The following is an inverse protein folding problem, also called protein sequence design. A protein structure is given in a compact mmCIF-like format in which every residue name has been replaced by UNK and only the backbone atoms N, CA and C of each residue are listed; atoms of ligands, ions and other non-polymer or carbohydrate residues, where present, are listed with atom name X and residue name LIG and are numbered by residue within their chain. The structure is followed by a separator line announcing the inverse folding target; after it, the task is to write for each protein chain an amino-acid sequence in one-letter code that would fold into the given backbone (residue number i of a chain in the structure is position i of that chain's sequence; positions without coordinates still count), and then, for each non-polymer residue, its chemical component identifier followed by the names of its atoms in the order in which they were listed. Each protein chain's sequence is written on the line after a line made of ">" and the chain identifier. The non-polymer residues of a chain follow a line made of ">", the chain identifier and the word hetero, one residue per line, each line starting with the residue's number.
data_IF_293470635491
#
_entry.id   IF_293470635491
#
_cell.length_a   1.000
_cell.length_b   1.000
_cell.length_c   1.000
_cell.angle_alpha   90.00
_cell.angle_beta   90.00
_cell.angle_gamma   90.00
#
_symmetry.space_group_name_H-M   'P 1'
#
loop_
_entity.id
_entity.type
_entity.pdbx_description
1 polymer ?
#
# COMPACT_ATOMS: atom_id res chain seq x y z
N UNK A 1 17.74 -27.66 -18.35
CA UNK A 1 19.02 -28.16 -17.61
C UNK A 1 19.00 -27.25 -16.50
N UNK A 2 18.94 -27.86 -15.25
CA UNK A 2 19.67 -27.09 -14.21
C UNK A 2 20.84 -28.21 -13.85
N UNK A 3 21.96 -26.90 -14.11
CA UNK A 3 23.03 -27.34 -13.68
C UNK A 3 23.28 -27.11 -12.14
N UNK A 4 23.73 -28.07 -11.22
CA UNK A 4 23.84 -27.38 -10.58
C UNK A 4 25.26 -27.78 -10.05
N UNK A 5 25.93 -26.62 -9.80
CA UNK A 5 27.52 -26.21 -9.96
C UNK A 5 28.07 -26.33 -8.59
N UNK A 6 29.49 -27.12 -7.99
CA UNK A 6 29.86 -27.44 -6.88
C UNK A 6 30.33 -26.27 -6.28
N UNK A 7 29.59 -26.36 -4.86
CA UNK A 7 30.30 -25.34 -3.79
C UNK A 7 31.68 -25.11 -3.58
N UNK A 8 32.68 -25.83 -4.03
CA UNK A 8 34.20 -25.27 -3.96
C UNK A 8 34.12 -24.46 -5.54
N UNK A 9 33.90 -24.67 -6.73
CA UNK A 9 33.56 -23.70 -7.56
C UNK A 9 33.42 -22.46 -7.43
N UNK A 10 32.35 -21.99 -6.44
CA UNK A 10 31.91 -20.98 -6.34
C UNK A 10 32.89 -20.59 -5.38
N UNK A 11 33.68 -21.16 -4.87
CA UNK A 11 34.25 -20.17 -3.29
C UNK A 11 36.10 -19.62 -4.76
N UNK A 12 36.23 -20.87 -5.77
CA UNK A 12 37.22 -20.20 -6.73
C UNK A 12 37.01 -18.75 -7.41
N UNK A 13 35.64 -18.74 -7.80
CA UNK A 13 35.15 -18.25 -8.35
C UNK A 13 34.89 -16.63 -8.10
N UNK A 14 35.16 -16.88 -6.60
CA UNK A 14 34.99 -15.29 -5.58
C UNK A 14 36.46 -14.81 -5.40
N UNK A 15 37.17 -15.42 -5.94
CA UNK A 15 38.76 -14.89 -5.77
C UNK A 15 39.17 -13.87 -6.87
N UNK A 16 37.81 -13.61 -8.10
CA UNK A 16 37.84 -11.83 -8.80
C UNK A 16 37.31 -11.55 -7.70
N UNK A 17 37.95 -10.77 -7.04
CA UNK A 17 37.65 -9.72 -6.12
C UNK A 17 36.92 -8.76 -6.70
N UNK A 18 36.08 -8.24 -7.85
CA UNK A 18 34.68 -7.32 -8.21
C UNK A 18 34.93 -6.55 -6.55
N UNK A 19 35.24 -5.30 -6.66
CA UNK A 19 35.81 -4.55 -5.71
C UNK A 19 33.95 -4.19 -5.27
N UNK A 20 33.87 -4.05 -4.33
CA UNK A 20 32.35 -3.62 -3.80
C UNK A 20 32.32 -2.68 -3.89
N UNK A 21 31.48 -1.69 -5.23
CA UNK A 21 30.85 -0.33 -5.30
C UNK A 21 30.12 0.32 -4.29
N UNK A 22 30.33 1.09 -3.86
CA UNK A 22 29.16 1.95 -2.87
C UNK A 22 28.16 2.88 -4.01
N UNK A 23 27.19 2.60 -4.17
CA UNK A 23 26.15 3.50 -4.58
C UNK A 23 25.56 4.36 -4.50
N UNK A 24 25.18 5.60 -4.36
CA UNK A 24 24.80 6.90 -3.78
C UNK A 24 23.79 6.85 -4.80
N UNK A 25 22.27 6.93 -3.74
CA UNK A 25 20.75 7.46 -4.32
C UNK A 25 20.89 9.74 -4.39
N UNK A 26 20.95 10.01 -5.81
CA UNK A 26 21.27 10.93 -6.21
C UNK A 26 20.06 11.73 -6.70
N UNK A 27 18.59 10.59 -6.90
CA UNK A 27 17.83 11.59 -7.43
C UNK A 27 17.00 10.43 -7.10
N UNK A 28 16.00 10.81 -6.60
CA UNK A 28 13.88 10.58 -6.01
C UNK A 28 13.24 10.41 -6.74
N UNK A 29 12.41 10.05 -7.31
CA UNK A 29 11.46 10.44 -8.63
C UNK A 29 10.42 9.74 -7.99
N UNK A 30 9.12 9.87 -7.60
CA UNK A 30 7.88 9.04 -7.55
C UNK A 30 6.63 9.83 -8.88
N UNK A 31 6.72 8.60 -9.54
CA UNK A 31 5.65 8.32 -10.87
C UNK A 31 4.14 7.63 -10.24
N UNK A 32 2.79 8.84 -10.41
CA UNK A 32 1.88 7.96 -9.76
C UNK A 32 1.06 8.06 -11.01
N UNK A 33 0.04 7.28 -11.11
CA UNK A 33 -1.05 6.78 -12.32
C UNK A 33 -0.55 6.36 -13.26
N UNK A 34 1.09 5.44 -13.10
CA UNK A 34 1.76 4.40 -13.90
C UNK A 34 0.50 2.87 -13.84
N UNK A 35 0.05 3.15 -15.19
CA UNK A 35 -0.68 1.38 -15.40
C UNK A 35 0.27 0.48 -15.82
N UNK A 36 1.59 0.81 -16.46
CA UNK A 36 2.77 0.51 -16.99
C UNK A 36 3.89 0.41 -16.76
N UNK A 37 4.43 -0.20 -16.09
CA UNK A 37 5.94 -0.43 -15.35
C UNK A 37 6.56 0.52 -16.72
N UNK A 38 6.56 1.04 -17.74
CA UNK A 38 7.63 1.61 -18.99
C UNK A 38 7.24 3.31 -18.68
N UNK A 39 8.29 3.86 -18.60
CA UNK A 39 9.25 5.12 -18.39
C UNK A 39 8.45 5.72 -20.02
N UNK A 40 7.29 5.96 -20.05
CA UNK A 40 6.73 6.80 -21.44
C UNK A 40 6.47 7.98 -20.30
N UNK A 41 7.53 9.42 -20.46
CA UNK A 41 7.90 10.48 -19.70
C UNK A 41 6.89 11.09 -20.37
N UNK A 42 6.48 11.30 -21.44
CA UNK A 42 5.59 12.45 -22.53
C UNK A 42 4.15 12.22 -21.69
N UNK A 43 3.40 10.73 -21.24
CA UNK A 43 2.40 11.04 -20.21
C UNK A 43 2.08 11.89 -19.31
N UNK A 44 3.84 12.44 -18.66
CA UNK A 44 3.44 12.83 -16.81
C UNK A 44 3.49 14.33 -17.42
N UNK A 45 2.17 15.11 -17.35
CA UNK A 45 2.00 16.64 -17.86
C UNK A 45 2.10 17.31 -16.60
N UNK A 46 1.97 17.19 -15.18
CA UNK A 46 2.47 17.54 -14.01
C UNK A 46 3.68 17.32 -12.83
N UNK A 47 4.08 17.88 -12.26
CA UNK A 47 5.44 17.55 -11.82
C UNK A 47 5.51 18.61 -10.55
N UNK A 48 5.80 17.74 -8.88
CA UNK A 48 6.09 18.90 -7.92
C UNK A 48 7.20 18.42 -7.62
N UNK A 49 7.88 19.42 -7.12
CA UNK A 49 9.68 18.81 -6.02
C UNK A 49 8.91 19.28 -4.77
N UNK A 50 9.25 18.21 -3.50
CA UNK A 50 8.52 17.95 -2.30
C UNK A 50 9.61 17.66 -1.28
N UNK A 51 10.06 17.91 -0.24
CA UNK A 51 11.99 17.14 0.21
C UNK A 51 12.56 16.73 -0.87
N UNK A 52 13.08 17.34 -1.47
CA UNK A 52 13.97 16.96 -2.31
C UNK A 52 13.52 15.75 -3.21
N UNK A 53 12.48 15.17 -3.22
CA UNK A 53 11.69 14.22 -4.31
C UNK A 53 10.63 15.12 -5.27
N UNK A 54 11.21 14.10 -6.46
CA UNK A 54 9.96 14.94 -7.49
C UNK A 54 8.83 13.64 -7.59
N UNK A 55 7.73 14.37 -7.60
CA UNK A 55 6.12 13.78 -7.93
C UNK A 55 6.23 14.19 -9.68
N UNK A 56 5.69 13.10 -10.44
CA UNK A 56 4.96 13.17 -11.51
C UNK A 56 3.85 12.70 -11.50
N UNK A 57 2.59 13.53 -12.11
CA UNK A 57 0.78 13.03 -12.58
C UNK A 57 1.10 12.73 -13.47
N UNK A 58 -0.26 12.18 -14.28
CA UNK A 58 -0.66 12.60 -15.19
C UNK A 58 -2.28 13.61 -14.88
N UNK A 59 -1.50 14.85 -15.07
CA UNK A 59 -3.08 15.52 -14.71
C UNK A 59 -2.74 16.14 -13.48
N UNK A 60 -3.38 16.83 -12.56
CA UNK A 60 -3.83 17.26 -11.59
C UNK A 60 -3.55 16.72 -10.27
N UNK A 61 -2.23 16.32 -9.47
CA UNK A 61 -1.66 15.40 -8.32
C UNK A 61 -3.18 15.55 -7.46
N UNK A 62 -3.62 14.53 -7.24
CA UNK A 62 -4.08 14.23 -6.08
C UNK A 62 -4.10 13.92 -4.80
N UNK A 63 -2.87 13.49 -4.35
CA UNK A 63 -2.36 12.96 -3.57
C UNK A 63 -1.65 14.72 -3.01
N UNK A 64 -1.87 14.85 -1.05
CA UNK A 64 -0.82 15.81 -0.99
C UNK A 64 0.50 15.84 -0.82
N UNK A 65 1.44 16.20 -1.78
CA UNK A 65 2.76 15.83 -1.70
C UNK A 65 3.69 15.30 -0.10
N UNK A 66 2.83 15.87 1.13
CA UNK A 66 2.97 15.21 2.13
C UNK A 66 2.95 13.59 2.17
N UNK A 67 1.76 13.53 1.81
CA UNK A 67 1.15 12.05 2.42
C UNK A 67 1.68 10.58 1.60
N UNK A 68 2.63 11.16 0.26
CA UNK A 68 3.63 10.58 -0.53
C UNK A 68 4.88 10.33 0.15
N UNK A 69 5.92 11.76 0.42
CA UNK A 69 6.98 11.54 0.77
C UNK A 69 7.33 11.01 2.23
N UNK A 70 6.20 11.62 2.85
CA UNK A 70 6.42 10.99 4.29
C UNK A 70 6.66 9.98 4.87
N UNK A 71 6.46 8.91 3.91
CA UNK A 71 6.61 7.19 3.81
C UNK A 71 8.24 6.93 3.20
N UNK A 72 8.50 7.69 2.03
CA UNK A 72 10.14 7.21 2.03
C UNK A 72 11.04 7.15 2.90
N UNK A 73 11.56 6.01 2.66
CA UNK A 73 13.06 5.61 3.82
C UNK A 73 14.07 6.45 2.94
N UNK A 74 14.36 6.01 1.71
CA UNK A 74 15.36 6.21 0.71
C UNK A 74 15.64 8.10 0.86
N UNK A 75 16.85 8.00 1.29
CA UNK A 75 17.20 9.49 1.04
C UNK A 75 18.26 9.90 0.25
N UNK A 76 18.60 10.81 -0.34
CA UNK A 76 18.98 11.49 -1.25
C UNK A 76 20.43 11.95 -0.71
N UNK A 77 21.36 12.06 -1.39
CA UNK A 77 23.03 11.40 -1.28
C UNK A 77 23.62 10.35 0.11
N UNK A 78 22.48 9.43 0.25
CA UNK A 78 23.31 8.35 1.13
C UNK A 78 23.26 7.28 0.21
N UNK A 79 24.15 6.38 0.97
CA UNK A 79 24.30 4.97 0.10
C UNK A 79 22.75 3.97 -0.03
N UNK A 80 22.96 3.19 -1.22
CA UNK A 80 21.74 2.98 -1.23
C UNK A 80 21.75 1.38 0.12
N UNK A 81 20.30 1.75 0.51
CA UNK A 81 20.03 0.30 1.29
C UNK A 81 19.19 -0.47 0.81
N UNK A 82 19.11 -1.67 1.22
CA UNK A 82 17.39 -2.82 0.66
C UNK A 82 17.11 -2.28 1.97
N UNK A 83 17.60 -2.18 3.05
CA UNK A 83 16.91 -1.58 4.38
C UNK A 83 15.65 -0.83 3.51
N UNK A 84 16.13 0.20 3.49
CA UNK A 84 15.34 1.45 2.41
C UNK A 84 14.52 1.73 1.59
N UNK A 85 14.90 0.81 1.12
CA UNK A 85 13.78 0.28 -0.31
C UNK A 85 12.40 -0.54 0.32
N UNK A 86 12.77 -1.26 1.66
CA UNK A 86 12.11 -2.18 1.49
C UNK A 86 11.18 -1.16 2.51
N UNK A 87 11.92 -1.02 3.17
CA UNK A 87 10.14 -0.10 4.82
C UNK A 87 9.87 0.90 3.33
N UNK A 88 9.92 1.91 2.24
CA UNK A 88 9.49 2.63 1.89
C UNK A 88 8.37 1.46 0.72
N UNK A 89 8.74 0.53 0.10
CA UNK A 89 7.98 -0.79 -0.40
C UNK A 89 6.66 -0.89 0.22
N UNK A 90 7.01 -1.48 1.62
CA UNK A 90 6.34 -1.57 2.74
C UNK A 90 5.20 -0.72 3.12
N UNK A 91 5.47 0.94 3.20
CA UNK A 91 4.90 2.01 3.37
C UNK A 91 3.37 1.61 2.06
N UNK A 92 3.94 1.99 1.12
CA UNK A 92 2.86 1.99 0.11
C UNK A 92 2.41 1.29 -0.04
N UNK A 93 2.69 -0.40 0.04
CA UNK A 93 1.76 -1.32 0.59
C UNK A 93 0.45 -1.76 1.30
N UNK A 94 1.15 -0.80 2.59
CA UNK A 94 -0.17 -0.90 3.67
C UNK A 94 -1.03 0.49 3.35
N UNK A 95 -0.67 1.30 3.13
CA UNK A 95 -1.39 2.14 2.73
C UNK A 95 -2.80 1.55 2.24
N UNK A 96 -2.91 0.90 1.26
CA UNK A 96 -4.15 0.10 0.38
C UNK A 96 -4.40 1.16 -0.42
N UNK A 97 -3.78 2.42 -0.89
CA UNK A 97 -4.38 3.49 -2.08
C UNK A 97 -3.60 3.12 -3.31
N UNK A 98 -2.85 2.27 -3.75
CA UNK A 98 -1.84 1.67 -4.56
C UNK A 98 -2.40 0.08 -4.76
N UNK A 99 -1.90 -0.28 -6.36
CA UNK A 99 -1.51 -1.34 -6.60
C UNK A 99 -0.17 -1.48 -6.93
N UNK A 100 -0.19 -2.59 -6.42
CA UNK A 100 1.61 -2.87 -6.77
C UNK A 100 2.33 -1.53 -7.13
N UNK A 101 2.75 -1.18 -5.62
CA UNK A 101 3.72 -0.42 -6.22
C UNK A 101 5.41 -0.93 -6.11
N UNK A 102 6.06 -0.55 -6.79
CA UNK A 102 7.32 -0.47 -7.47
C UNK A 102 8.46 0.63 -7.48
N UNK A 103 9.66 0.11 -6.58
CA UNK A 103 10.89 0.97 -7.15
C UNK A 103 12.01 0.09 -7.62
N UNK A 104 12.52 1.06 -8.27
CA UNK A 104 13.53 0.70 -9.74
C UNK A 104 14.63 1.65 -9.50
N UNK A 105 15.99 1.34 -9.64
CA UNK A 105 16.82 1.95 -9.29
C UNK A 105 18.25 1.55 -10.99
N UNK A 106 18.19 3.07 -11.23
CA UNK A 106 19.04 3.33 -12.67
C UNK A 106 20.05 3.68 -12.50
N UNK A 107 21.28 3.95 -13.57
CA UNK A 107 22.41 4.43 -13.20
C UNK A 107 22.62 5.63 -13.86
N UNK A 108 22.86 6.88 -13.04
CA UNK A 108 22.59 8.30 -13.93
C UNK A 108 23.86 8.13 -14.97
N UNK A 109 23.35 9.07 -16.69
CA UNK A 109 24.24 8.54 -17.71
C UNK A 109 25.85 9.16 -17.49
N UNK A 110 26.09 9.97 -16.65
CA UNK A 110 27.53 10.71 -16.20
C UNK A 110 28.11 10.88 -15.54
N UNK A 111 27.64 9.54 -14.25
CA UNK A 111 28.19 9.86 -12.83
C UNK A 111 28.04 7.91 -12.42
N UNK A 112 29.24 7.72 -12.53
CA UNK A 112 29.27 5.98 -12.91
C UNK A 112 28.87 5.13 -11.29
N UNK A 113 28.89 6.11 -10.19
CA UNK A 113 28.47 5.32 -8.64
C UNK A 113 27.65 6.40 -8.33
N UNK A 114 26.17 6.84 -9.01
CA UNK A 114 25.17 7.55 -8.49
C UNK A 114 23.62 6.99 -9.53
N UNK A 115 22.84 6.87 -8.61
CA UNK A 115 21.94 5.76 -8.57
C UNK A 115 20.33 7.16 -8.41
N UNK A 116 19.65 6.64 -10.05
CA UNK A 116 17.80 7.09 -9.44
C UNK A 116 16.96 6.02 -9.14
N UNK A 117 16.52 6.41 -7.99
CA UNK A 117 15.49 6.02 -7.38
C UNK A 117 13.88 6.30 -8.49
N UNK A 118 13.63 5.43 -9.12
CA UNK A 118 12.12 5.72 -9.65
C UNK A 118 11.11 4.64 -8.87
N UNK A 119 9.88 5.62 -8.28
CA UNK A 119 9.30 4.69 -7.66
C UNK A 119 7.56 4.87 -8.44
N UNK A 120 7.05 3.74 -8.73
CA UNK A 120 5.99 3.74 -9.59
C UNK A 120 4.93 3.07 -8.68
N UNK A 121 3.48 4.10 -8.34
CA UNK A 121 2.54 4.21 -7.93
C UNK A 121 0.89 3.83 -8.61
N UNK A 122 0.41 2.79 -8.75
CA UNK A 122 -0.59 3.00 -9.20
C UNK A 122 -1.82 3.33 -8.38
N UNK A 123 -2.42 4.31 -8.46
CA UNK A 123 -3.54 4.55 -7.41
C UNK A 123 -4.75 3.60 -7.76
N UNK A 124 -5.65 2.81 -6.36
CA UNK A 124 -6.84 2.27 -6.79
C UNK A 124 -7.77 2.85 -6.60
N UNK A 125 -8.67 2.27 -7.43
CA UNK A 125 -10.13 3.20 -7.66
C UNK A 125 -10.80 3.81 -6.63
N UNK A 126 -11.11 5.09 -6.22
CA UNK A 126 -11.44 5.78 -5.16
C UNK A 126 -12.14 5.10 -4.55
N UNK A 127 -13.65 4.27 -5.20
CA UNK A 127 -14.73 3.95 -4.18
C UNK A 127 -14.69 2.20 -4.53
N UNK A 128 -14.79 1.26 -3.37
CA UNK A 128 -14.95 -0.20 -3.72
C UNK A 128 -16.36 -0.27 -2.87
N UNK A 129 -16.79 -1.17 -3.44
CA UNK A 129 -18.30 -1.47 -3.33
C UNK A 129 -18.01 -3.35 -3.39
N UNK A 130 -18.32 -3.72 -1.66
CA UNK A 130 -18.67 -5.62 -1.49
C UNK A 130 -19.84 -5.84 -1.43
N UNK A 131 -20.35 -7.23 -1.46
CA UNK A 131 -21.36 -7.93 -0.57
C UNK A 131 -20.74 -9.26 -0.05
N UNK A 132 -21.66 -9.56 1.05
CA UNK A 132 -20.84 -10.59 1.64
C UNK A 132 -22.07 -11.90 2.25
N UNK A 133 -21.94 -12.64 1.43
CA UNK A 133 -23.03 -13.88 1.82
C UNK A 133 -22.58 -14.80 3.30
N UNK A 134 -22.65 -14.95 4.10
CA UNK A 134 -22.36 -16.40 5.38
C UNK A 134 -23.27 -16.96 5.34
N UNK A 135 -22.91 -18.25 5.33
CA UNK A 135 -23.90 -19.74 6.22
C UNK A 135 -23.15 -19.54 7.64
N UNK A 136 -23.68 -19.53 8.44
CA UNK A 136 -23.49 -19.97 9.61
C UNK A 136 -23.74 -21.91 10.29
N UNK A 137 -23.37 -22.16 11.24
CA UNK A 137 -24.08 -22.86 11.91
C UNK A 137 -22.66 -23.25 13.29
N UNK A 138 -23.55 -23.37 14.50
CA UNK A 138 -23.03 -23.67 15.71
C UNK A 138 -23.84 -24.27 16.63
N UNK A 139 -22.61 -24.60 18.04
CA UNK A 139 -24.13 -25.46 18.80
C UNK A 139 -24.93 -24.34 19.55
N UNK A 140 -25.02 -23.21 19.65
CA UNK A 140 -25.76 -22.52 19.55
C UNK A 140 -26.38 -21.36 18.85
N UNK A 141 -26.55 -21.75 17.54
CA UNK A 141 -27.21 -21.39 16.39
C UNK A 141 -27.22 -22.63 15.47
N UNK A 142 -28.52 -23.26 15.15
CA UNK A 142 -28.40 -24.07 14.45
C UNK A 142 -27.91 -24.15 12.76
N UNK A 143 -28.61 -22.76 12.16
CA UNK A 143 -28.68 -22.67 11.38
C UNK A 143 -28.66 -20.96 11.15
N UNK A 144 -27.57 -19.85 10.58
CA UNK A 144 -27.39 -18.40 10.26
C UNK A 144 -27.25 -18.48 8.65
N UNK A 145 -27.85 -17.39 8.28
CA UNK A 145 -27.56 -16.76 6.95
C UNK A 145 -27.22 -14.99 7.47
N UNK A 146 -26.09 -14.41 7.16
CA UNK A 146 -25.43 -13.43 6.73
C UNK A 146 -25.71 -12.96 5.33
N UNK A 147 -26.24 -12.05 5.48
CA UNK A 147 -26.25 -10.40 4.67
C UNK A 147 -25.26 -9.29 4.66
N UNK A 148 -23.76 -9.37 4.13
CA UNK A 148 -23.18 -8.01 4.52
C UNK A 148 -23.06 -7.42 2.74
N UNK A 149 -22.45 -6.12 3.28
CA UNK A 149 -22.56 -4.58 2.57
C UNK A 149 -21.46 -3.77 2.98
N UNK A 150 -20.21 -3.84 1.96
CA UNK A 150 -19.07 -3.02 2.65
C UNK A 150 -19.06 -1.85 0.99
N UNK A 151 -19.10 -0.67 1.90
CA UNK A 151 -18.60 0.56 0.92
C UNK A 151 -17.16 1.10 1.81
N UNK A 152 -15.90 1.26 0.56
CA UNK A 152 -14.64 1.66 0.81
C UNK A 152 -14.55 2.99 0.18
N UNK A 153 -13.95 4.23 0.36
CA UNK A 153 -13.61 5.64 0.26
C UNK A 153 -12.38 5.66 0.18
N UNK A 154 -11.29 5.50 -0.38
CA UNK A 154 -9.53 5.95 -0.68
C UNK A 154 -9.57 7.34 -0.89
N UNK A 155 -8.47 8.32 -0.55
CA UNK A 155 -8.07 9.04 -0.28
C UNK A 155 -8.87 10.51 0.19
N UNK A 156 -9.84 9.90 1.00
CA UNK A 156 -10.74 10.92 1.42
C UNK A 156 -10.59 12.42 1.21
N UNK A 157 -9.18 12.78 1.88
CA UNK A 157 -8.91 14.01 2.37
C UNK A 157 -7.39 14.64 1.47
N UNK A 158 -7.34 13.09 0.86
CA UNK A 158 -6.27 14.03 -0.44
C UNK A 158 -4.75 13.20 0.78
N UNK A 159 -4.79 12.54 1.95
CA UNK A 159 -3.70 12.51 2.77
C UNK A 159 -3.33 10.68 2.45
N UNK A 160 -3.76 10.14 1.45
CA UNK A 160 -4.10 9.00 1.51
C UNK A 160 -4.92 7.90 2.55
N UNK A 161 -6.05 8.41 3.23
CA UNK A 161 -6.83 8.27 4.27
C UNK A 161 -7.99 7.04 3.38
N UNK A 162 -8.33 6.08 4.14
CA UNK A 162 -9.38 5.19 3.72
C UNK A 162 -10.36 5.11 4.82
N UNK A 163 -11.58 5.34 4.37
CA UNK A 163 -12.68 5.29 4.70
C UNK A 163 -13.58 4.40 4.58
N UNK A 164 -14.46 3.27 5.49
CA UNK A 164 -14.49 2.16 4.98
C UNK A 164 -16.18 1.51 6.27
N UNK A 165 -16.96 1.64 5.41
CA UNK A 165 -18.29 1.26 6.10
C UNK A 165 -18.77 0.33 6.00
N UNK A 166 -19.29 -0.55 6.83
CA UNK A 166 -19.77 -1.98 6.51
C UNK A 166 -21.01 -2.14 7.40
N UNK A 167 -22.32 -3.26 6.58
CA UNK A 167 -23.19 -3.30 7.57
C UNK A 167 -23.44 -4.71 7.52
N UNK A 168 -23.58 -5.38 8.55
CA UNK A 168 -24.10 -6.86 8.61
C UNK A 168 -25.81 -6.90 9.28
N UNK A 169 -26.07 -7.93 8.18
CA UNK A 169 -27.75 -8.34 8.72
C UNK A 169 -27.50 -9.73 9.09
N UNK A 170 -27.78 -10.48 10.46
CA UNK A 170 -27.54 -11.87 10.32
C UNK A 170 -28.58 -12.58 10.92
N UNK A 171 -29.34 -13.24 10.22
CA UNK A 171 -30.91 -14.04 10.76
C UNK A 171 -30.37 -15.60 10.99
N UNK A 172 -30.97 -15.81 12.06
CA UNK A 172 -30.47 -17.46 13.06
C UNK A 172 -31.58 -18.05 13.19
N UNK A 173 -31.76 -19.10 13.22
CA UNK A 173 -32.04 -19.98 13.93
C UNK A 173 -31.07 -21.04 15.51
N UNK A 174 -32.51 -20.86 16.54
CA UNK A 174 -31.76 -21.14 17.79
C UNK A 174 -32.30 -22.03 18.30
N UNK A 175 -31.86 -22.97 19.25
CA UNK A 175 -32.61 -24.10 19.41
C UNK A 175 -33.10 -23.83 21.09
N UNK A 176 -33.14 -22.51 21.49
CA UNK A 176 -33.44 -22.08 23.00
C UNK A 176 -34.95 -22.27 22.84
N UNK A 177 -35.40 -23.56 23.81
CA UNK A 177 -36.64 -24.03 24.12
C UNK A 177 -37.23 -23.59 25.00
N UNK A 178 -36.82 -22.75 25.33
CA UNK A 178 -38.42 -21.32 26.48
C UNK A 178 -38.79 -20.32 25.40
N UNK A 179 -38.29 -20.50 23.77
CA UNK A 179 -39.56 -20.02 23.45
C UNK A 179 -40.66 -20.72 22.65
N UNK A 180 -41.25 -21.23 22.67
CA UNK A 180 -42.76 -21.93 21.97
C UNK A 180 -43.40 -20.55 20.75
N UNK A 181 -42.51 -20.55 19.64
CA UNK A 181 -42.96 -20.12 18.92
C UNK A 181 -42.67 -20.83 17.80
N UNK A 182 -43.63 -20.96 16.17
CA UNK A 182 -43.42 -21.76 15.18
C UNK A 182 -42.44 -21.00 14.53
N UNK A 183 -41.54 -19.70 14.78
CA UNK A 183 -40.96 -19.01 14.02
C UNK A 183 -39.29 -19.71 13.50
N UNK A 184 -39.18 -20.04 12.66
CA UNK A 184 -37.87 -20.99 12.13
C UNK A 184 -36.78 -20.05 12.57
N UNK A 185 -37.11 -18.65 11.92
CA UNK A 185 -35.94 -17.53 12.40
C UNK A 185 -36.24 -17.07 13.33
N UNK A 186 -35.48 -17.37 15.16
CA UNK A 186 -35.95 -16.55 15.75
C UNK A 186 -34.93 -15.50 16.60
N UNK A 187 -33.48 -15.47 15.93
CA UNK A 187 -32.17 -14.49 16.17
C UNK A 187 -32.26 -13.68 14.92
N UNK A 188 -32.33 -12.61 15.14
CA UNK A 188 -32.14 -11.12 14.20
C UNK A 188 -31.20 -10.46 14.57
N UNK A 189 -29.61 -10.30 14.24
CA UNK A 189 -28.73 -9.30 14.40
C UNK A 189 -28.28 -8.38 13.23
N UNK A 190 -28.09 -6.86 13.76
CA UNK A 190 -27.65 -6.04 12.73
C UNK A 190 -26.92 -5.56 13.19
N UNK A 191 -25.23 -5.33 12.13
CA UNK A 191 -24.31 -4.48 12.71
C UNK A 191 -23.94 -3.21 12.09
N UNK A 192 -23.20 -2.15 12.14
CA UNK A 192 -22.75 -1.54 11.35
C UNK A 192 -20.99 -1.08 12.47
N UNK A 193 -20.55 -1.35 11.30
CA UNK A 193 -19.38 -0.31 11.29
C UNK A 193 -18.40 0.52 10.39
N UNK A 194 -18.29 2.01 11.09
CA UNK A 194 -17.34 2.70 10.32
C UNK A 194 -16.11 2.82 11.05
N UNK A 195 -15.16 2.44 9.96
CA UNK A 195 -13.50 2.70 10.66
C UNK A 195 -13.52 3.69 9.25
N UNK A 196 -12.48 4.57 9.83
CA UNK A 196 -11.20 5.68 9.64
C UNK A 196 -10.22 5.49 9.73
N UNK A 197 -9.27 5.69 8.30
CA UNK A 197 -7.78 4.41 8.23
C UNK A 197 -7.33 5.86 8.13
N UNK A 198 -6.07 6.52 9.22
CA UNK A 198 -5.02 7.42 8.28
C UNK A 198 -3.32 6.76 8.44
N UNK A 199 -2.82 7.28 7.17
CA UNK A 199 -1.93 6.42 7.04
C UNK A 199 -0.44 6.56 8.03
N UNK A 200 -0.47 7.87 8.10
CA UNK A 200 0.24 8.68 9.39
C UNK A 200 -0.28 9.72 10.28
N UNK A 201 -0.54 9.72 11.60
CA UNK A 201 -0.76 11.01 12.54
C UNK A 201 0.21 12.42 12.29
N UNK A 202 0.19 13.17 11.44
CA UNK A 202 1.63 14.22 11.80
C UNK A 202 0.63 15.23 12.61
N UNK A 203 1.08 14.76 13.97
CA UNK A 203 0.76 16.07 15.24
C UNK A 203 1.69 16.85 15.03
N UNK A 204 0.76 17.84 14.20
CA UNK A 204 2.42 19.14 14.17
C UNK A 204 1.96 19.90 15.79
N UNK A 205 3.78 19.90 16.21
CA UNK A 205 4.05 19.79 17.41
C UNK A 205 4.12 21.25 17.15
N UNK A 206 3.12 22.57 18.12
CA UNK A 206 3.11 23.65 18.15
C UNK A 206 4.43 24.08 18.37
N UNK A 207 5.18 24.88 17.19
CA UNK A 207 6.11 25.78 18.13
C UNK A 207 5.73 26.47 18.97
N UNK A 208 5.71 26.76 20.49
CA UNK A 208 5.60 27.72 21.08
C UNK A 208 6.58 28.89 21.27
N UNK A 209 6.16 29.52 20.48
CA UNK A 209 7.36 30.96 20.30
C UNK A 209 6.86 31.53 21.83
N UNK A 210 8.24 31.31 22.76
CA UNK A 210 8.52 32.22 23.31
C UNK A 210 9.16 33.74 22.87
#
# INVERSE_FOLDING_TARGET
>A
TIQIQDPQQRINDISTKVPYKSFKVKEIEVYIDNLNAQLNTDLYTDSIQFNNITLYSKGKLKYRPQAITSGIAIKKEYPYSDLDRTLTYRYFTNLKNFKYPSINYSLLPKEEEQLKASIFLTPRERFSLGFDLDFSHSNIQDFGIGLGGGLGVRNVFKGAESLELNIKNTLGASRDIAQSGDQFFNLFELGADLKLSFPRLVLKKKKNAW
#
